data_IF_356399797018
#
_entry.id   IF_356399797018
#
_cell.length_a   1.000
_cell.length_b   1.000
_cell.length_c   1.000
_cell.angle_alpha   90.00
_cell.angle_beta   90.00
_cell.angle_gamma   90.00
#
_symmetry.space_group_name_H-M   'P 1'
#
loop_
_entity.id
_entity.type
_entity.pdbx_description
1 polymer ?
#
# COMPACT_ATOMS: atom_id res chain seq x y z
N UNK A 1 -13.71 -19.97 3.23
CA UNK A 1 -13.33 -18.58 3.32
C UNK A 1 -12.20 -18.42 3.36
N UNK A 2 -11.63 -17.20 2.90
CA UNK A 2 -10.02 -17.06 2.46
C UNK A 2 -9.75 -15.85 2.77
N UNK A 3 -8.02 -15.91 3.80
CA UNK A 3 -8.40 -14.87 4.31
C UNK A 3 -6.96 -14.19 3.71
N UNK A 4 -6.35 -12.47 3.90
CA UNK A 4 -4.80 -12.45 3.18
C UNK A 4 -4.57 -11.06 4.31
N UNK A 5 -3.59 -10.89 3.87
CA UNK A 5 -3.02 -9.77 4.70
C UNK A 5 -2.35 -8.74 3.31
N UNK A 6 -3.13 -7.48 3.71
CA UNK A 6 -2.84 -6.40 2.49
C UNK A 6 -1.76 -5.38 3.14
N UNK A 7 -0.38 -5.07 2.05
CA UNK A 7 0.80 -3.88 2.77
C UNK A 7 0.63 -3.28 1.17
N UNK A 8 1.31 -2.27 1.47
CA UNK A 8 1.83 -1.57 0.30
C UNK A 8 3.25 -0.35 1.50
N UNK A 9 3.81 -0.48 0.26
CA UNK A 9 4.97 0.43 0.78
C UNK A 9 5.23 1.56 -0.53
N UNK A 10 5.73 2.58 -0.46
CA UNK A 10 6.04 3.71 -0.96
C UNK A 10 7.84 4.17 -0.93
N UNK A 11 8.07 4.27 -2.05
CA UNK A 11 9.84 4.68 -2.30
C UNK A 11 9.81 6.31 -3.13
N UNK A 12 9.85 7.39 -2.78
CA UNK A 12 10.39 8.35 -3.97
C UNK A 12 11.38 8.07 -4.70
N UNK A 13 10.68 8.55 -6.17
CA UNK A 13 11.77 8.33 -7.09
C UNK A 13 11.77 9.52 -7.85
N UNK A 14 12.92 9.75 -8.50
CA UNK A 14 13.07 11.08 -9.74
C UNK A 14 12.35 10.78 -10.70
N UNK A 15 11.42 11.22 -11.24
CA UNK A 15 10.50 11.41 -12.39
C UNK A 15 10.79 12.82 -13.22
N UNK A 16 10.53 12.50 -14.64
CA UNK A 16 10.84 13.31 -15.75
C UNK A 16 9.78 14.74 -15.12
N UNK A 17 8.80 14.77 -14.86
CA UNK A 17 7.90 15.92 -13.61
C UNK A 17 8.69 16.28 -12.58
N UNK A 18 9.55 15.66 -11.84
CA UNK A 18 9.65 16.04 -10.42
C UNK A 18 9.65 14.56 -9.91
N UNK A 19 9.54 14.43 -8.18
CA UNK A 19 9.34 13.66 -7.79
C UNK A 19 8.30 12.83 -7.62
N UNK A 20 8.43 11.31 -7.83
CA UNK A 20 7.44 10.88 -7.89
C UNK A 20 7.34 9.60 -6.73
N UNK A 21 6.56 8.87 -6.56
CA UNK A 21 6.10 7.80 -5.55
C UNK A 21 5.92 6.70 -6.70
N UNK A 22 6.38 5.32 -6.21
CA UNK A 22 7.18 3.94 -6.80
C UNK A 22 5.72 3.64 -5.55
N UNK A 23 5.31 2.92 -5.92
CA UNK A 23 4.32 1.95 -4.62
C UNK A 23 4.35 0.86 -5.51
N UNK A 24 4.30 -0.50 -4.11
CA UNK A 24 4.25 -1.51 -4.41
C UNK A 24 3.18 -1.78 -3.24
N UNK A 25 1.99 -3.02 -3.98
CA UNK A 25 0.98 -3.55 -2.62
C UNK A 25 0.91 -4.81 -2.80
N UNK A 26 1.25 -5.57 -1.97
CA UNK A 26 1.77 -6.76 -1.56
C UNK A 26 0.44 -7.57 -0.87
N UNK A 27 -0.31 -8.81 -1.47
CA UNK A 27 -1.16 -9.98 -0.91
C UNK A 27 -0.55 -11.07 -0.70
N UNK A 28 -0.62 -11.42 0.51
CA UNK A 28 -0.49 -12.44 1.19
C UNK A 28 -1.52 -13.44 1.58
N UNK A 29 -1.31 -14.86 0.96
CA UNK A 29 -2.17 -15.51 1.23
C UNK A 29 -1.46 -16.64 1.90
N UNK A 30 -1.56 -17.02 2.94
CA UNK A 30 -1.27 -18.71 3.79
C UNK A 30 0.57 -18.20 3.67
N UNK A 31 1.73 -18.86 2.48
CA UNK A 31 2.66 -18.85 2.15
C UNK A 31 3.08 -18.17 0.67
N UNK A 32 2.12 -17.75 0.25
CA UNK A 32 2.09 -17.01 -1.08
C UNK A 32 2.00 -15.66 -0.89
N UNK A 33 2.69 -14.77 -1.87
CA UNK A 33 2.82 -13.56 -2.16
C UNK A 33 2.72 -12.96 -3.01
N UNK A 34 1.88 -12.08 -3.45
CA UNK A 34 1.33 -11.56 -4.53
C UNK A 34 1.59 -9.85 -4.35
N UNK A 35 2.24 -9.58 -5.93
CA UNK A 35 2.34 -8.03 -6.32
C UNK A 35 0.71 -7.57 -6.96
N UNK A 36 -0.07 -6.96 -6.17
CA UNK A 36 -1.49 -6.92 -6.99
C UNK A 36 -1.27 -4.80 -7.42
N UNK A 37 -0.02 -4.26 -6.78
CA UNK A 37 -0.46 -2.80 -8.04
C UNK A 37 1.17 -2.75 -7.74
N UNK A 38 2.18 -2.46 -9.00
CA UNK A 38 3.26 -2.11 -8.90
C UNK A 38 3.51 -0.64 -10.03
N UNK A 39 3.48 0.25 -8.98
CA UNK A 39 2.97 1.81 -10.52
C UNK A 39 3.99 3.24 -9.99
N UNK A 40 4.25 3.72 -10.99
CA UNK A 40 5.11 5.18 -10.59
C UNK A 40 4.01 6.30 -10.29
N UNK A 41 3.83 6.67 -9.75
CA UNK A 41 2.53 7.57 -9.00
C UNK A 41 2.96 8.96 -8.75
N UNK A 42 2.71 10.05 -9.37
CA UNK A 42 2.54 11.60 -8.81
C UNK A 42 2.06 11.57 -7.29
N UNK A 43 2.65 12.20 -6.80
CA UNK A 43 2.27 12.43 -5.04
C UNK A 43 0.93 13.21 -5.08
N UNK A 44 0.23 12.52 -3.87
CA UNK A 44 -1.33 13.28 -3.85
C UNK A 44 -1.36 14.60 -3.15
N UNK A 45 -0.22 14.75 -2.35
CA UNK A 45 0.35 16.01 -1.61
C UNK A 45 1.61 16.12 -1.59
N UNK A 46 1.75 17.53 -1.22
CA UNK A 46 3.53 17.89 -0.85
C UNK A 46 3.94 16.87 -0.02
N UNK A 47 4.94 16.56 -0.05
CA UNK A 47 5.61 15.72 0.75
C UNK A 47 6.91 16.60 1.37
N UNK A 48 6.72 16.96 2.75
CA UNK A 48 7.61 17.66 3.78
C UNK A 48 8.60 16.91 4.27
N UNK A 49 7.91 15.45 4.97
CA UNK A 49 9.06 14.23 5.82
C UNK A 49 8.27 12.98 5.25
N UNK A 50 8.88 12.08 5.96
CA UNK A 50 8.78 10.79 5.98
C UNK A 50 7.15 10.45 6.35
N UNK A 51 6.40 11.18 7.22
CA UNK A 51 5.01 10.89 7.70
C UNK A 51 4.48 11.50 6.75
N UNK A 52 4.68 11.87 5.86
CA UNK A 52 3.81 12.14 3.94
C UNK A 52 4.12 10.75 3.44
N UNK A 53 5.06 10.52 3.30
CA UNK A 53 5.22 8.85 2.52
C UNK A 53 4.53 8.01 2.81
N UNK A 54 4.45 8.03 4.64
CA UNK A 54 3.81 7.01 5.16
C UNK A 54 2.41 7.31 4.83
N UNK A 55 1.74 8.25 5.21
CA UNK A 55 0.00 8.36 4.41
C UNK A 55 0.10 8.15 3.22
N UNK A 56 0.87 8.36 2.18
CA UNK A 56 0.88 8.03 0.85
C UNK A 56 1.03 6.60 0.64
N UNK A 57 1.67 5.82 1.37
CA UNK A 57 1.47 4.40 1.38
C UNK A 57 0.46 3.67 1.83
N UNK A 58 -0.08 4.25 2.48
CA UNK A 58 -1.60 4.02 3.20
C UNK A 58 -2.81 4.43 2.73
N UNK A 59 -3.12 5.68 2.07
CA UNK A 59 -3.88 6.09 1.18
C UNK A 59 -3.85 5.17 -0.55
N UNK A 60 -2.84 5.17 -1.11
CA UNK A 60 -2.73 4.09 -2.27
C UNK A 60 -3.23 3.10 -1.79
N UNK A 61 -2.65 2.20 -0.48
CA UNK A 61 -2.74 1.17 -0.08
C UNK A 61 -4.55 0.78 -0.26
N UNK A 62 -5.09 1.89 0.77
CA UNK A 62 -6.32 2.03 0.96
C UNK A 62 -7.51 1.94 -0.32
N UNK A 63 -6.54 2.60 -1.62
CA UNK A 63 -7.46 2.93 -3.18
C UNK A 63 -7.27 1.33 -3.87
N UNK A 64 -6.25 0.10 -3.68
CA UNK A 64 -5.65 -0.83 -4.05
C UNK A 64 -6.66 -1.49 -3.47
N UNK A 65 -6.56 -1.88 -2.32
CA UNK A 65 -8.18 -2.64 -1.48
C UNK A 65 -9.26 -2.33 -2.02
N UNK A 66 -10.25 -0.89 -2.14
CA UNK A 66 -11.28 -0.43 -2.70
C UNK A 66 -11.42 -0.73 -4.05
N UNK A 67 -10.31 -0.67 -4.97
CA UNK A 67 -10.26 -0.66 -6.23
C UNK A 67 -10.34 -2.20 -6.93
N UNK A 68 -8.89 -2.16 -7.01
CA UNK A 68 -7.80 -3.62 -7.75
C UNK A 68 -8.87 -5.04 -6.74
N UNK A 69 -8.50 -4.80 -5.64
CA UNK A 69 -9.06 -6.06 -4.41
C UNK A 69 -10.07 -6.28 -4.53
N UNK A 70 -11.36 -5.25 -4.24
CA UNK A 70 -12.65 -5.42 -4.21
C UNK A 70 -13.18 -5.96 -5.50
N UNK A 71 -12.74 -5.68 -7.09
CA UNK A 71 -12.90 -6.49 -8.35
C UNK A 71 -12.41 -7.58 -8.35
N UNK A 72 -11.71 -8.26 -7.36
CA UNK A 72 -11.51 -9.72 -7.25
C UNK A 72 -12.07 -10.45 -6.38
N UNK A 73 -12.66 -9.93 -5.41
CA UNK A 73 -13.57 -10.11 -4.56
C UNK A 73 -12.58 -10.13 -3.17
N UNK A 74 -12.18 -9.70 -2.68
CA UNK A 74 -11.39 -9.27 -1.49
C UNK A 74 -11.74 -8.01 -0.68
N UNK A 75 -12.58 -8.05 0.64
CA UNK A 75 -12.77 -7.02 1.30
C UNK A 75 -11.98 -6.90 2.29
N UNK A 76 -11.52 -5.49 2.73
CA UNK A 76 -10.74 -5.44 4.12
C UNK A 76 -11.70 -5.53 4.90
N UNK A 77 -11.53 -5.79 6.35
CA UNK A 77 -12.25 -6.13 7.43
C UNK A 77 -11.51 -5.57 9.12
N UNK A 78 -10.37 -5.71 9.02
CA UNK A 78 -9.42 -4.83 9.76
C UNK A 78 -8.27 -4.59 9.33
N UNK A 79 -8.09 -2.87 9.93
CA UNK A 79 -6.47 -2.62 9.69
C UNK A 79 -5.88 -2.59 11.16
N UNK A 80 -4.20 -3.07 10.70
CA UNK A 80 -3.68 -2.96 11.99
C UNK A 80 -3.16 -1.24 12.22
N UNK A 81 -2.04 -1.31 13.40
CA UNK A 81 -1.14 -0.20 13.24
C UNK A 81 -0.14 0.62 11.98
N UNK A 82 -0.18 1.77 11.78
CA UNK A 82 0.93 2.28 11.17
C UNK A 82 2.22 2.14 11.00
N UNK A 83 2.91 1.30 11.03
CA UNK A 83 4.64 1.29 11.32
C UNK A 83 5.51 2.39 11.50
N UNK A 84 5.83 3.02 12.69
CA UNK A 84 6.66 4.97 12.55
C UNK A 84 7.10 4.76 11.67
N UNK A 85 8.13 5.97 11.00
CA UNK A 85 8.81 6.17 10.07
C UNK A 85 10.35 5.52 10.80
N UNK A 86 10.94 5.10 9.95
CA UNK A 86 12.52 4.97 10.37
C UNK A 86 13.22 4.89 9.32
N UNK A 87 14.45 6.09 9.79
CA UNK A 87 15.22 6.40 8.87
C UNK A 87 16.00 5.91 7.78
N UNK A 88 15.63 5.62 6.63
CA UNK A 88 16.45 4.74 5.63
C UNK A 88 15.26 3.53 4.97
N UNK A 89 14.50 2.98 6.34
CA UNK A 89 13.38 2.08 5.75
C UNK A 89 12.56 2.84 4.58
N UNK A 90 11.61 1.86 3.54
CA UNK A 90 10.39 2.18 2.99
C UNK A 90 9.65 2.62 3.74
N UNK A 91 9.27 3.64 3.53
CA UNK A 91 7.62 4.09 4.17
C UNK A 91 6.43 3.17 3.92
N UNK A 92 6.00 2.37 4.90
CA UNK A 92 4.43 1.14 4.97
C UNK A 92 3.06 1.78 5.26
N UNK A 93 2.18 1.72 4.73
CA UNK A 93 0.78 1.20 5.03
C UNK A 93 0.76 0.62 6.41
N UNK A 94 -0.69 0.96 6.86
CA UNK A 94 -1.16 -0.12 7.89
C UNK A 94 -1.21 -1.33 6.88
N UNK A 95 -0.86 -2.42 7.96
CA UNK A 95 -1.43 -3.84 7.40
C UNK A 95 -3.16 -4.20 7.38
N UNK A 96 -3.60 -4.41 6.71
CA UNK A 96 -4.86 -4.85 6.18
C UNK A 96 -5.08 -6.16 6.29
N UNK A 97 -6.21 -6.02 7.38
CA UNK A 97 -6.69 -7.96 7.03
C UNK A 97 -7.60 -7.94 5.81
N UNK A 98 -7.86 -8.69 4.87
CA UNK A 98 -8.84 -8.91 4.07
C UNK A 98 -9.73 -10.28 3.80
N UNK A 99 -10.61 -10.60 3.45
CA UNK A 99 -11.01 -11.74 3.31
C UNK A 99 -11.80 -11.55 1.55
N UNK A 100 -11.74 -13.10 1.34
CA UNK A 100 -12.11 -13.37 0.30
C UNK A 100 -14.01 -13.55 -0.21
N UNK A 101 -14.44 -12.86 -1.02
CA UNK A 101 -15.76 -13.11 -0.89
C UNK A 101 -15.93 -14.20 -2.40
N UNK A 102 -16.63 -15.31 -1.86
CA UNK A 102 -17.09 -16.18 -2.69
C UNK A 102 -16.58 -16.28 -3.92
#
# INVERSE_FOLDING_TARGET
MQFGRVEGIVAPVEGAAGLMLRLTVYLEIGERFEVVRDETLPPLRPIAGDDDLTWHADQLTQETIGVDLANRGWEAIAAGEIPPPEPGALARSAAYTVRRLG
#
